data_IF_933415302473
#
_entry.id   IF_933415302473
#
_cell.length_a   1.000
_cell.length_b   1.000
_cell.length_c   1.000
_cell.angle_alpha   90.00
_cell.angle_beta   90.00
_cell.angle_gamma   90.00
#
_symmetry.space_group_name_H-M   'P 1'
#
loop_
_entity.id
_entity.type
_entity.pdbx_description
1 polymer ?
#
# COMPACT_ATOMS: atom_id res chain seq x y z
N UNK A 1 54.04 25.38 26.13
CA UNK A 1 54.38 24.73 24.84
C UNK A 1 53.43 23.57 25.40
N UNK A 2 51.99 23.90 24.94
CA UNK A 2 51.52 22.43 25.53
C UNK A 2 50.61 22.05 23.53
N UNK A 3 50.64 21.15 23.80
CA UNK A 3 50.30 20.13 22.14
C UNK A 3 49.26 19.94 22.32
N UNK A 4 48.10 20.61 21.64
CA UNK A 4 46.54 20.32 21.51
C UNK A 4 46.93 18.94 20.93
N UNK A 5 46.35 17.80 21.69
CA UNK A 5 46.08 16.59 21.16
C UNK A 5 44.47 16.38 19.45
N UNK A 6 44.73 16.31 18.89
CA UNK A 6 43.67 16.22 17.51
C UNK A 6 43.30 14.47 17.59
N UNK A 7 42.87 14.49 18.57
CA UNK A 7 41.92 12.77 17.37
C UNK A 7 41.01 12.66 18.59
N UNK A 8 39.77 13.44 18.15
CA UNK A 8 38.37 13.00 19.18
C UNK A 8 37.13 12.16 18.10
N UNK A 9 37.55 10.65 18.20
CA UNK A 9 36.68 10.44 16.78
C UNK A 9 34.95 10.22 17.00
N UNK A 10 34.52 10.88 17.75
CA UNK A 10 32.92 11.05 17.98
C UNK A 10 32.12 11.66 16.38
N UNK A 11 32.65 11.29 15.57
CA UNK A 11 32.05 11.39 13.96
C UNK A 11 31.10 10.34 14.55
N UNK A 12 29.63 10.47 14.82
CA UNK A 12 28.67 9.73 15.08
C UNK A 12 27.79 10.14 13.54
N UNK A 13 28.48 8.38 12.50
CA UNK A 13 28.32 7.96 11.53
C UNK A 13 26.27 8.04 11.81
N UNK A 14 26.03 9.27 10.95
CA UNK A 14 24.77 9.70 11.06
C UNK A 14 23.79 8.22 9.98
N UNK A 15 23.87 7.45 10.69
CA UNK A 15 22.98 6.31 10.01
C UNK A 15 22.06 6.67 8.91
N UNK A 16 22.84 6.87 7.57
CA UNK A 16 21.86 7.42 6.36
C UNK A 16 20.98 6.71 5.91
N UNK A 17 19.37 6.93 6.14
CA UNK A 17 17.39 5.77 6.02
C UNK A 17 18.28 5.07 4.48
N UNK A 18 17.79 3.98 4.15
CA UNK A 18 18.41 3.33 3.09
C UNK A 18 17.02 3.66 2.00
N UNK A 19 15.77 4.19 2.25
CA UNK A 19 14.83 4.97 1.82
C UNK A 19 14.48 6.22 2.20
N UNK A 20 14.87 7.25 1.76
CA UNK A 20 14.41 8.66 2.59
C UNK A 20 13.49 9.12 1.42
N UNK A 21 12.25 9.61 2.34
CA UNK A 21 11.13 10.69 1.94
C UNK A 21 11.76 12.23 2.72
N UNK A 22 11.84 13.16 2.05
CA UNK A 22 12.35 14.27 2.98
C UNK A 22 11.89 15.46 2.19
N UNK A 23 10.35 15.90 3.45
CA UNK A 23 9.84 17.04 3.20
C UNK A 23 9.25 17.27 2.13
N UNK A 24 8.60 16.05 1.26
CA UNK A 24 7.74 15.59 0.43
C UNK A 24 6.34 16.60 -0.27
N UNK A 25 6.48 17.48 -0.80
CA UNK A 25 5.10 18.16 -0.65
C UNK A 25 4.54 17.65 -2.56
N UNK A 26 3.01 17.67 -3.18
CA UNK A 26 3.22 17.31 -4.30
C UNK A 26 1.82 18.08 -4.73
N UNK A 27 2.30 19.01 -5.40
CA UNK A 27 0.59 20.14 -5.88
C UNK A 27 0.46 19.48 -7.43
N UNK A 28 -0.66 19.94 -8.21
CA UNK A 28 -1.22 19.61 -9.08
C UNK A 28 -2.11 21.29 -9.61
N UNK A 29 -1.93 21.20 -10.89
CA UNK A 29 -2.65 22.62 -11.36
C UNK A 29 -4.11 21.94 -11.37
N UNK A 30 -4.61 22.56 -11.44
CA UNK A 30 -6.84 22.66 -11.72
C UNK A 30 -7.09 23.95 -12.22
N UNK A 31 -8.24 23.58 -12.98
CA UNK A 31 -8.98 24.60 -13.82
C UNK A 31 -9.04 25.71 -13.19
N UNK A 32 -9.42 25.11 -11.56
CA UNK A 32 -9.47 26.42 -10.39
C UNK A 32 -8.24 26.72 -9.48
N UNK A 33 -7.01 26.33 -10.06
CA UNK A 33 -6.21 27.26 -9.12
C UNK A 33 -4.98 25.75 -9.12
N UNK A 34 -4.84 25.60 -7.59
CA UNK A 34 -3.66 24.32 -7.11
C UNK A 34 -4.64 23.43 -6.40
N UNK A 35 -4.30 22.15 -6.90
CA UNK A 35 -4.61 20.78 -5.45
C UNK A 35 -3.31 20.73 -4.74
N UNK A 36 -3.14 20.88 -3.51
CA UNK A 36 -1.91 20.30 -2.56
C UNK A 36 -2.62 18.81 -2.12
N UNK A 37 -2.00 17.60 -2.90
CA UNK A 37 -2.27 16.10 -2.14
C UNK A 37 -1.58 15.92 -1.20
N UNK A 38 -0.06 16.30 -1.42
CA UNK A 38 0.78 15.55 0.00
C UNK A 38 1.67 17.06 0.10
N UNK A 39 1.61 17.04 1.62
CA UNK A 39 2.27 18.54 2.08
C UNK A 39 3.49 17.92 3.13
N UNK A 40 5.19 17.81 2.52
CA UNK A 40 5.84 17.73 4.06
C UNK A 40 5.29 16.91 4.64
N UNK A 41 5.71 15.81 3.57
CA UNK A 41 5.73 14.26 4.00
C UNK A 41 7.31 13.88 4.73
N UNK A 42 7.47 13.24 5.37
CA UNK A 42 8.78 12.44 6.41
C UNK A 42 8.60 10.91 6.29
N UNK A 43 9.46 10.29 5.46
CA UNK A 43 9.90 8.87 6.19
C UNK A 43 11.03 8.38 5.76
N UNK A 44 11.71 7.46 6.77
CA UNK A 44 12.58 7.17 6.58
C UNK A 44 12.72 5.41 6.29
N UNK A 45 12.84 4.78 6.07
CA UNK A 45 12.74 3.01 5.65
C UNK A 45 14.12 2.43 6.03
N UNK A 46 14.05 1.74 6.60
CA UNK A 46 15.61 0.76 6.51
C UNK A 46 15.47 -0.08 5.69
N UNK A 47 16.87 -0.67 5.30
CA UNK A 47 17.19 -1.74 4.50
C UNK A 47 16.10 -3.22 5.18
N UNK A 48 15.42 -4.05 4.44
CA UNK A 48 15.12 -5.15 4.82
C UNK A 48 13.87 -5.13 5.52
N UNK A 49 13.12 -3.55 5.48
CA UNK A 49 12.20 -3.30 6.40
C UNK A 49 11.23 -3.85 5.66
N UNK A 50 9.37 -3.93 6.14
CA UNK A 50 8.75 -4.32 5.46
C UNK A 50 7.74 -3.50 6.11
N UNK A 51 7.05 -1.99 5.26
CA UNK A 51 6.29 -0.76 5.44
C UNK A 51 4.82 -1.11 5.02
N UNK A 52 3.39 -0.91 5.68
CA UNK A 52 2.40 -0.44 4.92
C UNK A 52 2.37 0.75 5.69
N UNK A 53 1.53 0.92 4.58
CA UNK A 53 0.69 2.61 4.31
C UNK A 53 -0.77 2.55 4.34
N UNK A 54 -1.28 2.95 5.29
CA UNK A 54 -3.04 3.16 5.48
C UNK A 54 -3.16 4.59 5.40
N UNK A 55 -5.03 4.85 4.91
CA UNK A 55 -5.15 6.13 4.95
C UNK A 55 -6.56 6.33 4.10
N UNK A 56 -7.04 7.21 3.96
CA UNK A 56 -8.82 7.14 3.36
C UNK A 56 -8.58 7.36 1.83
N UNK A 57 -9.59 6.57 1.06
CA UNK A 57 -9.40 7.18 -0.88
C UNK A 57 -9.04 8.28 -0.55
N UNK A 58 -8.06 8.26 -2.07
CA UNK A 58 -7.65 10.12 -2.10
C UNK A 58 -6.68 10.65 -1.41
N UNK A 59 -6.41 9.78 -0.53
CA UNK A 59 -5.57 10.83 0.65
C UNK A 59 -4.16 11.05 0.09
N UNK A 60 -3.87 10.25 -1.20
CA UNK A 60 -2.62 10.96 -1.84
C UNK A 60 -1.49 9.57 -1.26
N UNK A 61 -1.79 8.20 -0.95
CA UNK A 61 -1.07 6.86 -0.97
C UNK A 61 -0.37 6.47 -2.57
N UNK A 62 -1.33 6.17 -3.28
CA UNK A 62 -0.41 6.25 -4.70
C UNK A 62 0.04 7.35 -5.25
N UNK A 63 -0.11 8.68 -5.03
CA UNK A 63 1.09 9.15 -5.23
C UNK A 63 2.07 9.71 -4.58
N UNK A 64 2.23 9.24 -3.39
CA UNK A 64 3.21 8.82 -2.66
C UNK A 64 4.34 7.79 -3.55
N UNK A 65 4.01 6.74 -3.22
CA UNK A 65 4.43 5.25 -3.79
C UNK A 65 4.84 5.54 -5.59
N UNK A 66 3.85 6.40 -6.01
CA UNK A 66 4.27 6.99 -7.39
C UNK A 66 5.78 7.57 -7.04
N UNK A 67 6.08 8.60 -6.42
CA UNK A 67 6.91 9.14 -6.38
C UNK A 67 8.04 8.57 -5.38
N UNK A 68 8.14 7.35 -5.02
CA UNK A 68 9.17 6.64 -4.24
C UNK A 68 9.89 5.51 -5.68
N UNK A 69 8.59 5.15 -6.53
CA UNK A 69 9.03 4.09 -7.68
C UNK A 69 9.86 5.42 -8.97
N UNK A 70 9.66 6.77 -8.93
CA UNK A 70 9.88 7.27 -9.69
C UNK A 70 9.15 7.94 -10.85
N UNK A 71 8.18 7.53 -10.83
CA UNK A 71 6.81 7.70 -12.12
C UNK A 71 6.37 8.91 -11.88
N UNK A 72 6.48 9.66 -10.89
CA UNK A 72 6.12 11.00 -10.83
C UNK A 72 7.23 11.41 -9.89
N UNK A 73 6.88 13.01 -10.40
CA UNK A 73 8.14 13.94 -9.38
C UNK A 73 7.51 14.56 -8.36
N UNK A 74 7.99 14.75 -6.71
CA UNK A 74 7.68 15.65 -6.12
C UNK A 74 7.66 17.28 -6.58
N UNK A 75 6.78 18.18 -6.28
CA UNK A 75 6.68 19.74 -6.84
C UNK A 75 7.87 20.46 -5.23
N UNK A 76 8.19 19.78 -3.96
CA UNK A 76 9.18 20.21 -3.00
C UNK A 76 9.48 19.19 -2.21
N UNK A 77 10.75 19.16 -1.55
CA UNK A 77 11.24 18.22 -0.76
C UNK A 77 11.67 16.91 -1.87
N UNK A 78 12.53 16.11 -1.54
CA UNK A 78 13.55 14.96 -2.31
C UNK A 78 13.07 13.29 -1.96
N UNK A 79 13.04 12.34 -2.91
CA UNK A 79 13.03 11.09 -2.10
C UNK A 79 14.16 10.61 -3.03
N UNK A 80 14.92 9.57 -1.94
CA UNK A 80 16.22 9.15 -2.30
C UNK A 80 16.16 7.86 -1.81
N UNK A 81 17.40 6.86 -2.35
CA UNK A 81 17.44 5.76 -2.64
C UNK A 81 18.89 5.43 -2.13
N UNK A 82 19.53 4.91 -1.16
CA UNK A 82 20.82 4.91 -0.66
C UNK A 82 21.76 6.50 -0.91
N UNK A 83 21.10 7.39 -0.49
CA UNK A 83 21.68 8.85 -0.62
C UNK A 83 21.42 9.24 -2.28
N UNK A 84 20.45 8.42 -3.01
CA UNK A 84 20.78 8.56 -4.82
C UNK A 84 19.49 9.42 -4.65
N UNK A 85 19.03 10.51 -5.38
CA UNK A 85 18.27 11.27 -5.49
C UNK A 85 17.52 10.42 -6.60
N UNK A 86 15.90 10.13 -6.56
CA UNK A 86 15.47 9.69 -7.40
C UNK A 86 14.96 10.09 -8.60
N UNK A 87 14.92 10.73 -9.59
CA UNK A 87 14.64 11.32 -10.49
C UNK A 87 13.68 10.53 -12.01
N UNK A 88 13.82 9.09 -11.56
CA UNK A 88 12.81 8.25 -12.92
C UNK A 88 12.71 6.88 -12.39
N UNK A 89 11.64 5.92 -13.01
CA UNK A 89 11.63 4.73 -12.66
C UNK A 89 12.86 3.71 -13.10
N UNK A 90 13.29 2.85 -11.85
CA UNK A 90 14.61 2.07 -12.11
C UNK A 90 14.55 0.90 -11.98
N UNK A 91 15.22 -0.43 -12.32
CA UNK A 91 15.12 -1.75 -11.95
C UNK A 91 15.54 -1.85 -10.33
N UNK A 92 16.19 -1.39 -9.97
CA UNK A 92 16.47 -1.23 -8.08
C UNK A 92 14.75 -1.07 -7.37
N UNK A 93 13.78 -0.25 -8.24
CA UNK A 93 12.71 -0.43 -7.27
C UNK A 93 11.52 -0.77 -8.34
N UNK A 94 11.04 -1.85 -7.77
CA UNK A 94 9.71 -2.34 -8.88
C UNK A 94 8.35 -2.17 -7.94
N UNK A 95 7.24 -1.67 -9.17
CA UNK A 95 6.37 -1.29 -8.81
C UNK A 95 5.26 -2.53 -9.29
N UNK A 96 4.48 -2.99 -8.38
CA UNK A 96 3.19 -4.00 -8.85
C UNK A 96 1.65 -2.98 -8.55
N UNK A 97 1.23 -3.21 -9.39
CA UNK A 97 0.22 -2.31 -9.55
C UNK A 97 -1.02 -3.15 -9.22
N UNK A 98 -2.02 -2.63 -8.51
CA UNK A 98 -3.48 -3.23 -8.48
C UNK A 98 -3.88 -3.83 -9.32
N UNK A 99 -3.75 -3.52 -10.74
CA UNK A 99 -4.63 -3.90 -12.17
C UNK A 99 -3.59 -5.13 -12.30
N UNK A 100 -2.53 -5.56 -11.85
CA UNK A 100 -1.30 -6.52 -12.07
C UNK A 100 -0.66 -6.44 -13.23
N UNK A 101 -0.84 -5.11 -14.41
CA UNK A 101 -0.27 -4.39 -15.23
C UNK A 101 0.41 -5.70 -16.45
N UNK A 102 -0.66 -6.58 -16.20
CA UNK A 102 0.02 -7.68 -16.88
C UNK A 102 -0.02 -7.71 -18.66
N UNK A 103 0.27 -7.86 -19.56
CA UNK A 103 0.21 -7.94 -21.02
C UNK A 103 -1.07 -9.24 -21.37
N UNK A 104 -2.24 -8.78 -21.68
CA UNK A 104 -2.93 -9.73 -22.03
C UNK A 104 -2.97 -11.16 -23.04
N UNK A 105 -1.93 -10.67 -23.98
CA UNK A 105 -1.65 -11.05 -24.93
C UNK A 105 -0.71 -12.47 -24.82
N UNK A 106 0.20 -12.16 -23.51
CA UNK A 106 1.30 -12.84 -23.67
C UNK A 106 1.13 -13.79 -22.83
N UNK A 107 1.70 -15.09 -22.38
CA UNK A 107 1.78 -15.68 -21.66
C UNK A 107 2.12 -14.90 -20.40
N UNK A 108 2.03 -15.99 -19.65
CA UNK A 108 3.04 -16.08 -17.75
C UNK A 108 4.36 -16.10 -17.64
N UNK A 109 5.04 -16.54 -18.61
CA UNK A 109 6.38 -16.95 -19.22
C UNK A 109 6.82 -15.54 -19.87
N UNK A 110 6.25 -15.26 -20.46
CA UNK A 110 6.79 -14.03 -21.57
C UNK A 110 6.68 -12.85 -20.83
N UNK A 111 5.40 -12.56 -19.91
CA UNK A 111 5.25 -11.08 -18.75
C UNK A 111 6.39 -11.29 -17.66
N UNK A 112 6.82 -12.26 -17.56
CA UNK A 112 8.44 -12.45 -16.42
C UNK A 112 9.51 -11.90 -17.54
N UNK A 113 9.09 -12.71 -18.56
CA UNK A 113 10.69 -12.30 -19.84
C UNK A 113 11.21 -11.55 -20.06
N UNK A 114 10.20 -10.42 -20.26
CA UNK A 114 10.11 -8.98 -21.05
C UNK A 114 10.73 -8.35 -19.74
N UNK A 115 10.59 -7.85 -18.35
CA UNK A 115 11.31 -7.75 -17.67
C UNK A 115 12.95 -8.18 -17.41
N UNK A 116 12.63 -9.64 -17.43
CA UNK A 116 14.22 -10.08 -17.53
C UNK A 116 15.19 -9.83 -19.43
N UNK A 117 14.54 -9.60 -19.96
CA UNK A 117 15.16 -8.96 -21.36
C UNK A 117 15.66 -7.17 -21.38
N UNK A 118 14.74 -6.95 -20.77
CA UNK A 118 14.86 -5.78 -20.71
C UNK A 118 16.11 -4.80 -19.84
N UNK A 119 16.40 -5.76 -18.70
CA UNK A 119 17.06 -5.53 -17.34
C UNK A 119 18.42 -6.25 -17.90
N UNK A 120 18.75 -7.43 -18.42
CA UNK A 120 19.67 -7.99 -18.34
C UNK A 120 19.81 -8.52 -20.16
N UNK A 121 20.15 -7.06 -21.25
CA UNK A 121 19.99 -7.42 -22.82
C UNK A 121 21.22 -8.30 -22.44
N UNK A 122 22.46 -8.50 -21.97
CA UNK A 122 23.73 -9.14 -22.24
C UNK A 122 24.03 -10.59 -21.75
N UNK A 123 22.86 -10.77 -21.01
CA UNK A 123 22.72 -12.36 -20.40
C UNK A 123 22.21 -13.52 -21.61
N UNK A 124 22.73 -14.91 -21.94
CA UNK A 124 22.50 -15.31 -23.01
C UNK A 124 21.10 -15.99 -22.75
N UNK A 125 20.51 -16.37 -23.70
CA UNK A 125 19.22 -17.08 -23.45
C UNK A 125 19.19 -17.97 -22.67
N UNK A 126 19.89 -19.07 -22.45
CA UNK A 126 19.88 -19.85 -21.35
C UNK A 126 19.87 -19.26 -20.19
N UNK A 127 20.61 -17.87 -19.61
CA UNK A 127 20.74 -17.39 -18.22
C UNK A 127 18.89 -16.68 -17.90
N UNK A 128 18.74 -16.26 -19.38
CA UNK A 128 17.62 -15.90 -19.16
C UNK A 128 16.19 -16.58 -18.88
N UNK A 129 16.30 -17.48 -19.70
CA UNK A 129 15.10 -18.85 -19.78
C UNK A 129 15.46 -19.62 -17.99
N UNK A 130 16.54 -19.63 -17.45
CA UNK A 130 16.58 -20.14 -16.03
C UNK A 130 16.10 -19.04 -15.32
N UNK A 131 16.64 -17.97 -15.31
CA UNK A 131 15.63 -16.83 -14.65
C UNK A 131 14.24 -16.58 -14.47
N UNK A 132 13.60 -16.74 -15.79
CA UNK A 132 12.31 -16.42 -15.51
C UNK A 132 11.63 -18.23 -15.03
N UNK A 133 12.15 -19.09 -15.54
CA UNK A 133 11.72 -19.95 -14.83
C UNK A 133 11.82 -20.41 -13.33
N UNK A 134 12.96 -19.66 -12.40
CA UNK A 134 13.39 -19.43 -11.36
C UNK A 134 12.20 -18.90 -10.60
N UNK A 135 11.81 -18.06 -11.01
CA UNK A 135 10.74 -17.16 -10.57
C UNK A 135 9.68 -17.18 -10.59
N UNK A 136 9.21 -18.28 -11.80
CA UNK A 136 8.05 -18.69 -12.08
C UNK A 136 7.53 -19.81 -10.92
N UNK A 137 8.68 -20.69 -10.38
CA UNK A 137 8.56 -21.80 -9.55
C UNK A 137 8.75 -21.32 -8.10
N UNK A 138 9.25 -20.30 -7.95
CA UNK A 138 8.72 -19.60 -6.49
C UNK A 138 7.72 -19.27 -6.31
N UNK A 139 6.79 -18.83 -7.29
CA UNK A 139 5.50 -18.41 -6.93
C UNK A 139 5.06 -19.76 -7.48
N UNK A 140 4.93 -20.91 -7.48
CA UNK A 140 4.12 -22.37 -7.81
C UNK A 140 3.24 -22.09 -9.17
N UNK A 141 4.09 -21.35 -10.09
CA UNK A 141 3.22 -21.27 -11.52
C UNK A 141 4.03 -21.99 -12.58
N UNK A 142 4.92 -23.13 -12.60
CA UNK A 142 5.71 -23.46 -13.18
C UNK A 142 4.71 -24.78 -14.80
N UNK A 143 3.55 -24.87 -14.05
CA UNK A 143 2.49 -25.62 -15.01
C UNK A 143 1.65 -24.31 -15.77
N UNK A 144 1.75 -23.28 -14.90
CA UNK A 144 0.56 -22.46 -15.80
C UNK A 144 1.67 -21.43 -16.65
N UNK A 145 2.65 -21.69 -16.41
CA UNK A 145 3.97 -20.62 -17.33
C UNK A 145 3.36 -20.38 -18.92
N UNK A 146 2.60 -21.15 -19.06
CA UNK A 146 2.38 -20.85 -20.56
C UNK A 146 1.14 -20.22 -20.90
N UNK A 147 0.38 -20.11 -20.04
CA UNK A 147 -1.12 -19.61 -19.76
C UNK A 147 -1.10 -18.13 -19.72
N UNK A 148 -2.18 -17.37 -20.90
CA UNK A 148 -1.97 -16.13 -21.00
C UNK A 148 -3.33 -15.57 -19.35
N UNK A 149 -3.14 -14.47 -19.04
CA UNK A 149 -3.75 -13.45 -18.42
C UNK A 149 -5.42 -14.25 -18.20
N UNK A 150 -5.87 -14.21 -19.06
CA UNK A 150 -7.37 -14.53 -19.22
C UNK A 150 -7.51 -15.71 -18.94
N UNK A 151 -6.67 -16.89 -19.05
CA UNK A 151 -6.72 -17.84 -18.74
C UNK A 151 -6.38 -18.64 -17.23
N UNK A 152 -6.34 -17.70 -16.30
CA UNK A 152 -5.67 -17.88 -14.97
C UNK A 152 -6.17 -16.93 -13.88
N UNK A 153 -6.23 -17.46 -12.75
CA UNK A 153 -6.88 -16.76 -11.07
C UNK A 153 -6.55 -15.59 -11.29
N UNK A 154 -7.20 -14.89 -10.38
CA UNK A 154 -6.64 -13.11 -9.91
C UNK A 154 -5.45 -13.74 -9.28
N UNK A 155 -5.87 -14.70 -8.26
CA UNK A 155 -4.03 -14.71 -7.25
C UNK A 155 -2.60 -15.26 -8.07
N UNK A 156 -3.47 -15.90 -9.36
CA UNK A 156 -2.17 -16.58 -10.29
C UNK A 156 -1.68 -15.13 -10.68
N UNK A 157 -2.47 -14.17 -11.20
CA UNK A 157 -2.46 -12.98 -11.78
C UNK A 157 -1.21 -12.19 -11.24
N UNK A 158 -1.60 -12.22 -9.62
CA UNK A 158 -0.54 -11.52 -9.02
C UNK A 158 0.43 -11.79 -8.23
N UNK A 159 0.65 -13.56 -8.73
CA UNK A 159 1.65 -13.79 -8.37
C UNK A 159 2.60 -13.73 -9.42
N UNK A 160 2.29 -14.11 -11.05
CA UNK A 160 3.21 -13.53 -12.15
C UNK A 160 3.43 -12.08 -11.78
N UNK A 161 2.88 -11.01 -11.45
CA UNK A 161 3.07 -9.54 -11.27
C UNK A 161 4.04 -9.38 -10.29
N UNK A 162 4.43 -10.04 -9.32
CA UNK A 162 5.39 -10.21 -8.67
C UNK A 162 6.57 -11.33 -8.57
N UNK A 163 6.42 -12.11 -9.59
CA UNK A 163 7.40 -12.86 -10.44
C UNK A 163 7.84 -12.17 -11.04
N UNK A 164 7.48 -10.96 -11.90
CA UNK A 164 7.79 -10.27 -12.77
C UNK A 164 8.88 -8.97 -12.20
N UNK A 165 8.33 -8.66 -11.33
CA UNK A 165 8.87 -8.03 -10.11
C UNK A 165 10.01 -8.17 -9.32
N UNK A 166 10.39 -9.50 -9.11
CA UNK A 166 11.56 -10.13 -8.68
C UNK A 166 12.57 -10.70 -9.27
N UNK A 167 11.86 -10.77 -10.40
CA UNK A 167 13.14 -11.54 -11.61
C UNK A 167 14.20 -10.92 -12.37
N UNK A 168 14.02 -9.49 -12.21
CA UNK A 168 15.07 -8.11 -12.02
C UNK A 168 15.63 -7.96 -10.50
N UNK A 169 15.62 -8.69 -9.80
CA UNK A 169 16.30 -8.61 -8.30
C UNK A 169 16.17 -6.93 -7.97
N UNK A 170 15.07 -6.34 -7.93
CA UNK A 170 14.80 -5.03 -6.86
C UNK A 170 15.52 -4.80 -5.71
N UNK A 171 15.69 -3.41 -5.03
CA UNK A 171 16.07 -3.22 -3.72
C UNK A 171 14.85 -3.52 -3.18
N UNK A 172 13.47 -2.69 -3.60
CA UNK A 172 12.23 -2.17 -3.14
C UNK A 172 11.31 -2.58 -3.95
N UNK A 173 10.72 -3.22 -3.23
CA UNK A 173 9.46 -3.73 -3.66
C UNK A 173 7.70 -2.89 -3.31
N UNK A 174 7.50 -2.00 -4.30
CA UNK A 174 6.42 -1.42 -3.98
C UNK A 174 4.76 -1.80 -4.58
N UNK A 175 3.88 -2.19 -3.53
CA UNK A 175 2.97 -2.81 -3.89
C UNK A 175 1.82 -2.10 -3.84
N UNK A 176 0.96 -1.57 -4.47
CA UNK A 176 -0.67 -0.53 -4.48
C UNK A 176 -1.46 -2.11 -4.34
N UNK A 177 -1.62 -2.29 -2.93
CA UNK A 177 -3.30 -2.65 -2.84
C UNK A 177 -3.09 -4.22 -3.59
N UNK A 178 -2.45 -5.41 -3.20
CA UNK A 178 -1.59 -6.07 -3.98
C UNK A 178 -3.06 -7.37 -3.80
N UNK A 179 -3.85 -7.29 -2.78
CA UNK A 179 -4.34 -8.15 -2.46
C UNK A 179 -6.00 -7.59 -2.39
N UNK A 180 -6.41 -6.78 -2.76
CA UNK A 180 -7.93 -6.44 -2.48
C UNK A 180 -8.66 -6.79 -3.53
N UNK A 181 -8.39 -7.57 -4.46
CA UNK A 181 -9.13 -7.90 -5.48
C UNK A 181 -9.25 -9.61 -5.31
N UNK A 182 -8.80 -9.86 -4.48
CA UNK A 182 -8.51 -11.52 -4.27
C UNK A 182 -9.61 -12.31 -2.63
N UNK A 183 -10.20 -13.39 -2.95
CA UNK A 183 -10.83 -14.01 -1.79
C UNK A 183 -9.95 -14.46 -0.71
N UNK A 184 -10.42 -14.24 0.93
CA UNK A 184 -10.08 -14.49 1.96
C UNK A 184 -8.56 -15.59 2.06
N UNK A 185 -9.30 -16.99 1.40
CA UNK A 185 -8.24 -17.66 1.57
C UNK A 185 -7.02 -17.62 0.80
N UNK A 186 -7.17 -17.23 -0.70
CA UNK A 186 -6.24 -16.97 -1.82
C UNK A 186 -5.45 -15.77 -0.75
N UNK A 187 -5.83 -14.70 -0.59
CA UNK A 187 -5.43 -13.68 0.32
C UNK A 187 -4.86 -13.86 1.21
N UNK A 188 -4.66 -14.72 1.93
CA UNK A 188 -4.01 -15.56 3.19
C UNK A 188 -2.32 -16.05 3.08
N UNK A 189 -2.90 -17.06 2.04
CA UNK A 189 -1.82 -18.09 1.40
C UNK A 189 -0.71 -17.13 0.24
N UNK A 190 -1.55 -16.25 0.12
CA UNK A 190 -0.36 -15.10 -1.00
C UNK A 190 0.32 -14.18 -0.11
N UNK A 191 -0.11 -13.65 1.27
CA UNK A 191 0.33 -13.00 2.06
C UNK A 191 1.51 -13.97 2.69
N UNK A 192 1.13 -14.74 3.00
CA UNK A 192 2.42 -15.83 3.70
C UNK A 192 3.84 -16.16 3.00
N UNK A 193 3.08 -16.15 1.50
CA UNK A 193 3.89 -16.28 0.59
C UNK A 193 5.46 -14.99 0.11
N UNK A 194 4.45 -14.09 0.45
CA UNK A 194 5.18 -12.86 0.06
C UNK A 194 5.60 -12.44 1.28
N UNK A 195 5.80 -13.37 2.37
CA UNK A 195 6.39 -13.15 3.98
C UNK A 195 7.60 -13.76 3.67
N UNK A 196 7.54 -15.00 3.33
CA UNK A 196 8.46 -15.76 2.71
C UNK A 196 9.47 -15.45 1.68
N UNK A 197 9.40 -15.08 0.35
CA UNK A 197 9.66 -14.15 -0.73
C UNK A 197 10.84 -12.87 -0.01
N UNK A 198 9.82 -12.55 1.13
CA UNK A 198 10.15 -11.10 1.32
C UNK A 198 11.69 -11.40 2.23
N UNK A 199 11.87 -12.36 3.01
CA UNK A 199 12.80 -12.90 4.45
C UNK A 199 13.99 -13.42 3.40
N UNK A 200 13.27 -14.17 2.47
CA UNK A 200 14.66 -14.94 1.76
C UNK A 200 15.69 -13.72 0.71
N UNK A 201 15.22 -13.07 0.24
CA UNK A 201 15.46 -12.34 -0.67
C UNK A 201 16.21 -10.62 -0.33
N UNK A 202 16.30 -10.64 1.78
CA UNK A 202 15.87 -9.54 2.00
C UNK A 202 15.41 -7.96 1.67
N UNK A 203 14.39 -8.29 1.18
CA UNK A 203 13.51 -6.93 0.42
C UNK A 203 13.56 -6.16 0.69
N UNK A 204 13.71 -5.09 0.82
CA UNK A 204 12.82 -3.65 1.12
C UNK A 204 11.31 -3.80 0.79
N UNK A 205 10.41 -2.98 1.87
CA UNK A 205 8.97 -3.41 0.88
C UNK A 205 7.64 -2.16 1.55
N UNK A 206 7.36 -1.75 0.33
CA UNK A 206 6.40 -0.65 0.94
C UNK A 206 5.19 -0.90 0.18
N UNK A 207 4.07 -1.48 1.09
CA UNK A 207 3.00 -1.80 0.49
C UNK A 207 1.70 -0.64 0.89
N UNK A 208 0.57 -0.18 0.12
CA UNK A 208 -0.19 0.15 0.49
C UNK A 208 -1.79 -0.36 0.20
N UNK A 209 -2.17 -0.72 1.24
CA UNK A 209 -3.15 -1.10 1.74
C UNK A 209 -4.81 -0.14 2.43
N UNK A 210 -5.87 -0.78 2.49
CA UNK A 210 -6.71 -0.09 3.21
C UNK A 210 -7.25 -1.73 4.45
N UNK A 211 -6.47 -2.46 4.77
CA UNK A 211 -7.24 -3.91 5.14
C UNK A 211 -5.93 -3.46 6.76
N UNK A 212 -6.28 -3.02 7.87
CA UNK A 212 -5.69 -3.10 9.03
C UNK A 212 -4.95 -4.41 9.30
N UNK A 213 -5.93 -5.04 9.43
CA UNK A 213 -5.78 -6.63 9.43
C UNK A 213 -4.11 -7.66 8.64
N UNK A 214 -4.08 -7.02 7.61
CA UNK A 214 -3.40 -7.52 6.79
C UNK A 214 -1.94 -6.38 6.76
N UNK A 215 -2.13 -4.90 7.24
CA UNK A 215 -1.13 -4.35 7.58
C UNK A 215 -0.29 -5.08 8.99
N UNK A 216 -1.17 -5.23 9.88
CA UNK A 216 -0.77 -5.73 11.49
C UNK A 216 0.12 -7.34 10.75
N UNK A 217 -0.51 -7.98 9.90
CA UNK A 217 0.04 -9.35 9.76
C UNK A 217 1.32 -8.87 9.26
N UNK A 218 1.50 -7.98 8.15
CA UNK A 218 2.72 -7.85 7.17
C UNK A 218 3.67 -6.79 7.96
N UNK A 219 3.23 -6.09 8.27
CA UNK A 219 4.26 -5.01 8.15
C UNK A 219 5.05 -4.92 9.49
N UNK A 220 6.64 -4.38 9.35
CA UNK A 220 7.20 -3.84 10.88
C UNK A 220 6.59 -2.71 11.20
N UNK A 221 6.30 -1.85 10.55
CA UNK A 221 5.91 -0.59 10.73
C UNK A 221 4.36 0.20 9.96
N UNK A 222 3.52 0.58 10.84
CA UNK A 222 1.90 0.96 10.17
C UNK A 222 2.39 2.03 9.98
N UNK A 223 2.51 3.21 8.83
CA UNK A 223 2.18 4.42 8.36
C UNK A 223 0.84 4.94 8.13
N UNK A 224 0.41 5.71 8.65
CA UNK A 224 -0.95 6.22 8.49
C UNK A 224 -0.80 7.64 8.29
N UNK A 225 -1.83 7.52 7.19
CA UNK A 225 -1.71 9.28 6.65
C UNK A 225 -2.93 9.43 6.98
N UNK A 226 -3.07 11.12 7.07
CA UNK A 226 -3.91 12.03 7.54
C UNK A 226 -4.93 12.34 6.11
N UNK A 227 -6.03 12.63 6.61
CA UNK A 227 -7.03 12.93 4.82
C UNK A 227 -6.72 13.91 4.19
N UNK A 228 -6.84 14.15 2.80
CA UNK A 228 -6.48 15.19 2.45
C UNK A 228 -7.52 16.21 1.92
N UNK A 229 -7.28 17.44 1.82
CA UNK A 229 -5.88 17.85 0.98
C UNK A 229 -4.89 17.87 1.88
N UNK A 230 -3.70 18.15 1.29
CA UNK A 230 -2.35 18.55 1.84
C UNK A 230 -2.26 17.37 2.80
N UNK A 231 -2.76 16.11 2.68
CA UNK A 231 -2.11 14.84 3.45
C UNK A 231 -0.52 14.90 3.92
N UNK A 232 -0.49 14.20 4.99
CA UNK A 232 0.77 14.02 5.29
C UNK A 232 0.76 12.69 6.68
N UNK A 233 1.97 12.46 6.37
CA UNK A 233 1.90 11.04 7.72
C UNK A 233 1.36 11.73 9.25
N UNK A 234 0.41 11.33 9.58
CA UNK A 234 -0.17 11.52 10.86
C UNK A 234 0.84 11.41 11.92
N UNK A 235 0.93 9.30 12.05
CA UNK A 235 0.98 8.74 12.79
C UNK A 235 2.45 7.15 12.18
N UNK A 236 2.88 6.81 12.96
CA UNK A 236 3.84 5.75 12.72
C UNK A 236 3.54 4.87 13.62
N UNK A 237 3.35 3.59 13.60
CA UNK A 237 3.03 2.27 14.61
C UNK A 237 4.05 1.46 14.50
N UNK A 238 5.22 1.32 14.95
CA UNK A 238 5.64 0.13 15.31
C UNK A 238 4.90 -1.35 15.79
N UNK A 239 5.15 -1.94 14.79
CA UNK A 239 4.65 -3.53 15.10
C UNK A 239 5.49 -4.51 16.02
N UNK A 240 5.29 -4.77 17.14
CA UNK A 240 5.83 -5.38 18.01
C UNK A 240 5.56 -6.92 18.07
N UNK A 241 5.28 -7.30 16.86
CA UNK A 241 5.40 -9.39 16.98
C UNK A 241 6.35 -9.90 16.34
N UNK A 242 6.72 -10.61 17.11
CA UNK A 242 8.28 -10.99 16.73
C UNK A 242 7.84 -11.87 15.11
N UNK A 243 8.93 -12.26 14.21
CA UNK A 243 9.07 -13.17 13.07
C UNK A 243 9.80 -14.35 13.24
N UNK A 244 9.32 -15.45 12.56
CA UNK A 244 8.14 -15.29 11.43
C UNK A 244 6.80 -15.35 12.33
N UNK A 245 5.51 -14.29 11.69
CA UNK A 245 4.21 -14.64 12.38
C UNK A 245 3.56 -15.58 12.22
N UNK A 246 2.55 -15.72 13.13
CA UNK A 246 1.78 -16.97 12.53
C UNK A 246 0.30 -16.19 13.51
N UNK A 247 -0.26 -16.53 11.90
CA UNK A 247 -1.82 -15.67 12.09
C UNK A 247 -2.60 -15.46 13.28
N UNK A 248 -3.04 -17.19 13.99
CA UNK A 248 -3.57 -17.16 14.83
C UNK A 248 -3.10 -16.50 15.72
N UNK A 249 -1.69 -16.85 16.51
CA UNK A 249 -0.78 -16.49 17.49
C UNK A 249 -0.72 -14.98 17.76
N UNK A 250 -0.73 -14.31 16.81
CA UNK A 250 -0.99 -13.02 16.61
C UNK A 250 -2.63 -12.22 17.01
N UNK A 251 -3.62 -12.61 16.35
CA UNK A 251 -4.74 -12.41 16.85
C UNK A 251 -5.30 -12.77 18.33
N UNK A 252 -4.35 -13.80 18.69
CA UNK A 252 -4.69 -14.47 20.38
C UNK A 252 -4.19 -13.31 21.51
N UNK A 253 -3.16 -12.31 20.94
CA UNK A 253 -2.45 -11.35 21.94
C UNK A 253 -3.63 -10.46 21.56
N UNK A 254 -3.34 -9.84 23.18
CA UNK A 254 -4.54 -8.84 23.36
C UNK A 254 -3.58 -7.44 22.54
N UNK A 255 -2.34 -7.35 22.50
CA UNK A 255 -1.58 -6.17 21.98
C UNK A 255 -2.84 -5.82 20.42
N UNK A 256 -2.55 -7.10 19.38
CA UNK A 256 -2.84 -7.14 18.54
C UNK A 256 -4.15 -6.30 18.15
N UNK A 257 -5.45 -6.33 19.25
CA UNK A 257 -6.72 -5.26 19.48
C UNK A 257 -6.42 -3.91 19.60
N UNK A 258 -5.82 -3.69 20.60
CA UNK A 258 -5.15 -2.56 21.02
C UNK A 258 -4.59 -2.05 19.78
N UNK A 259 -3.58 -1.90 19.05
CA UNK A 259 -3.19 -1.54 17.69
C UNK A 259 -4.23 -1.47 16.24
N UNK A 260 -4.66 -2.54 16.24
CA UNK A 260 -5.96 -2.43 15.27
C UNK A 260 -7.20 -1.24 15.85
N UNK A 261 -7.86 -1.39 16.87
CA UNK A 261 -8.30 -0.25 17.64
C UNK A 261 -7.90 1.23 17.44
N UNK A 262 -6.44 1.09 17.94
CA UNK A 262 -5.39 2.63 17.91
C UNK A 262 -5.78 3.20 16.05
N UNK A 263 -5.73 1.77 15.49
CA UNK A 263 -5.54 2.37 14.20
C UNK A 263 -6.67 2.76 13.19
N UNK A 264 -7.68 2.04 13.64
CA UNK A 264 -9.47 2.01 13.48
C UNK A 264 -9.91 3.75 14.16
N UNK A 265 -9.20 4.03 15.00
CA UNK A 265 -9.20 5.31 15.86
C UNK A 265 -9.00 6.52 15.21
N UNK A 266 -7.89 6.11 14.90
CA UNK A 266 -7.19 7.17 13.57
C UNK A 266 -7.86 7.91 12.26
N UNK A 267 -8.19 6.57 11.61
CA UNK A 267 -8.59 6.70 10.40
C UNK A 267 -10.39 7.09 10.77
N UNK A 268 -10.85 6.70 11.25
CA UNK A 268 -12.32 7.33 11.90
C UNK A 268 -13.02 8.41 12.59
N UNK A 269 -11.76 8.84 13.56
CA UNK A 269 -12.41 9.84 14.35
C UNK A 269 -10.59 10.77 14.25
N UNK A 270 -9.64 10.88 14.51
CA UNK A 270 -9.13 11.93 14.65
C UNK A 270 -8.71 12.70 13.31
N UNK A 271 -9.16 12.19 11.98
CA UNK A 271 -8.85 13.21 11.15
C UNK A 271 -10.53 12.41 9.94
N UNK A 272 -11.14 12.46 10.12
CA UNK A 272 -12.40 12.67 9.34
C UNK A 272 -12.45 14.10 8.73
N UNK A 273 -12.93 13.90 8.12
CA UNK A 273 -13.58 15.40 6.98
C UNK A 273 -14.49 15.84 8.29
N UNK A 274 -14.64 16.97 8.73
CA UNK A 274 -15.68 18.20 8.94
C UNK A 274 -17.03 17.85 8.00
N UNK A 275 -16.76 16.92 6.58
CA UNK A 275 -17.87 16.59 5.72
C UNK A 275 -19.31 16.11 6.55
N UNK A 276 -19.39 15.73 7.35
CA UNK A 276 -20.48 15.19 8.38
C UNK A 276 -21.05 16.59 8.92
N UNK A 277 -20.08 17.61 9.18
CA UNK A 277 -21.40 19.02 9.24
C UNK A 277 -22.34 19.25 8.52
N UNK A 278 -22.53 19.22 7.14
CA UNK A 278 -23.56 19.66 5.75
C UNK A 278 -24.55 18.09 6.03
N UNK A 279 -24.04 17.31 6.47
CA UNK A 279 -25.65 16.25 7.04
C UNK A 279 -26.01 16.78 8.11
N UNK A 280 -25.65 17.78 9.03
CA UNK A 280 -26.21 18.02 10.27
C UNK A 280 -27.34 18.89 10.54
N UNK A 281 -27.95 19.32 8.93
CA UNK A 281 -28.94 20.01 9.20
C UNK A 281 -30.53 19.43 8.91
N UNK A 282 -30.06 17.94 8.40
CA UNK A 282 -31.19 17.17 7.57
C UNK A 282 -31.59 15.72 9.06
N UNK A 283 -31.30 15.74 9.69
CA UNK A 283 -31.80 15.20 11.00
C UNK A 283 -33.22 15.01 10.90
N UNK A 284 -34.07 14.06 10.73
CA UNK A 284 -35.83 14.92 10.62
C UNK A 284 -35.94 14.75 12.17
N UNK A 285 -36.20 15.49 12.67
CA UNK A 285 -36.86 15.97 14.06
C UNK A 285 -37.76 14.47 14.40
N UNK A 286 -37.41 13.62 15.35
CA UNK A 286 -38.36 12.63 15.56
C UNK A 286 -39.83 13.07 15.94
N UNK A 287 -40.23 14.08 16.57
CA UNK A 287 -41.34 14.27 16.65
C UNK A 287 -42.06 14.89 15.22
N UNK A 288 -41.57 15.27 14.33
CA UNK A 288 -42.20 15.38 13.30
C UNK A 288 -42.42 14.24 12.50
N UNK A 289 -41.59 13.09 11.84
CA UNK A 289 -41.26 11.68 11.87
C UNK A 289 -42.95 11.07 12.54
N UNK A 290 -42.77 10.92 13.76
CA UNK A 290 -44.04 10.56 14.31
C UNK A 290 -45.64 11.07 14.20
N UNK A 291 -45.13 12.82 14.22
CA UNK A 291 -46.56 13.59 13.15
C UNK A 291 -46.82 13.57 11.78
N UNK A 292 -45.92 12.76 11.37
CA UNK A 292 -46.00 12.18 9.29
C UNK A 292 -46.94 10.61 9.86
N UNK A 293 -46.64 9.99 10.27
CA UNK A 293 -46.79 8.60 10.87
C UNK A 293 -48.13 8.48 11.22
N UNK A 294 -48.24 8.84 11.80
CA UNK A 294 -49.26 9.38 12.77
C UNK A 294 -51.02 9.70 11.48
N UNK A 295 -50.30 11.29 11.21
CA UNK A 295 -51.45 11.33 10.19
C UNK A 295 -51.82 10.54 9.09
N UNK A 296 -50.18 9.97 8.35
CA UNK A 296 -50.85 8.85 7.40
C UNK A 296 -51.71 7.84 8.04
N UNK A 297 -51.32 7.46 9.38
CA UNK A 297 -52.01 6.29 9.91
C UNK A 297 -53.84 6.69 9.87
N UNK A 298 -53.89 8.16 10.34
CA UNK A 298 -55.27 8.41 9.91
C UNK A 298 -55.98 8.84 8.76
N UNK A 299 -54.99 8.87 7.69
CA UNK A 299 -55.75 8.83 5.92
C UNK A 299 -55.76 7.94 5.97
N UNK A 300 -55.58 6.54 6.33
CA UNK A 300 -55.93 5.24 5.77
C UNK A 300 -57.25 4.60 6.55
N UNK A 301 -57.55 5.03 7.89
CA UNK A 301 -58.50 4.57 8.34
C UNK A 301 -59.44 5.43 7.55
N UNK A 302 -59.74 6.41 7.30
CA UNK A 302 -60.57 7.14 7.20
C UNK A 302 -61.10 6.67 5.43
N UNK A 303 -59.82 5.99 4.48
CA UNK A 303 -60.72 5.87 3.40
C UNK A 303 -61.02 3.98 3.96
N UNK A 304 -60.85 3.12 4.51
CA UNK A 304 -61.11 2.15 5.22
C UNK A 304 -62.43 1.98 4.90
N UNK A 305 -63.37 3.42 5.68
CA UNK A 305 -64.34 3.17 6.85
C UNK A 305 -65.68 4.09 5.00
N UNK A 306 -65.11 4.79 4.11
CA UNK A 306 -65.64 5.18 3.14
C UNK A 306 -65.81 3.74 2.07
N UNK A 307 -65.34 2.99 2.05
CA UNK A 307 -65.05 1.40 1.70
C UNK A 307 -66.27 0.64 1.48
N UNK A 308 -66.86 0.80 3.14
CA UNK A 308 -67.69 -0.79 4.28
C UNK A 308 -69.06 0.36 4.21
N UNK A 309 -69.22 1.79 3.92
CA UNK A 309 -70.86 2.37 3.69
C UNK A 309 -70.60 2.23 2.31
#
# INVERSE_FOLDING_TARGET
MQTMNANDPTLTQEKTAFLAIENVSKVYPTAQGSYTVLDGVNLEVKEGEFICVIGHSGCGKSTLLNMVSGFNQPTGGTVKLKNQLITAPGPDRMMVFQNYCLLPWKSAYDNVSLAVESVYPDKSKTEKEELVGHYLEMVGLTEAAQKKPGQISGGMKQRVAIARALAISPEVLILDEPFGALDAITKEELQEELLKIWRENNLTVLMITHDIDEALFLADRLVMMTNGPAAKIGEILDIPFDRPRNRSQITDDPKYYQLRNYALDFLYHRYAHDDDDDLKEDKPNPGLLFKKVMAGALGLAAIAWWALV
#
